data_IF_764229649555
#
_entry.id   IF_764229649555
#
_cell.length_a   1.000
_cell.length_b   1.000
_cell.length_c   1.000
_cell.angle_alpha   90.00
_cell.angle_beta   90.00
_cell.angle_gamma   90.00
#
_symmetry.space_group_name_H-M   'P 1'
#
loop_
_entity.id
_entity.type
_entity.pdbx_description
1 polymer ?
#
# COMPACT_ATOMS: atom_id res chain seq x y z
N UNK A 1 6.78 -50.09 -1.41
CA UNK A 1 6.16 -50.06 -3.21
C UNK A 1 5.05 -49.94 -3.67
N UNK A 2 3.74 -49.22 -2.69
CA UNK A 2 2.90 -48.90 -3.01
C UNK A 2 2.86 -47.23 -3.31
N UNK A 3 3.46 -46.47 -2.55
CA UNK A 3 2.95 -45.58 -2.51
C UNK A 3 3.73 -45.06 -3.96
N UNK A 4 4.91 -45.47 -4.26
CA UNK A 4 5.07 -44.45 -5.67
C UNK A 4 4.64 -45.14 -6.25
N UNK A 5 3.90 -46.36 -6.40
CA UNK A 5 2.79 -46.60 -7.56
C UNK A 5 1.48 -45.46 -8.02
N UNK A 6 1.30 -45.11 -6.83
CA UNK A 6 0.04 -44.62 -6.64
C UNK A 6 0.43 -42.98 -7.01
N UNK A 7 1.46 -42.48 -6.92
CA UNK A 7 1.80 -41.18 -7.40
C UNK A 7 2.39 -41.18 -9.19
N UNK A 8 2.67 -42.44 -9.69
CA UNK A 8 2.61 -42.96 -10.77
C UNK A 8 1.12 -42.64 -11.53
N UNK A 9 0.32 -43.46 -11.34
CA UNK A 9 -1.15 -43.84 -11.72
C UNK A 9 -1.84 -42.60 -11.77
N UNK A 10 -1.62 -41.36 -10.58
CA UNK A 10 -2.26 -39.90 -10.64
C UNK A 10 -1.55 -39.19 -11.54
N UNK A 11 -0.35 -39.70 -11.73
CA UNK A 11 0.42 -38.47 -12.56
C UNK A 11 -0.61 -38.66 -14.30
N UNK A 12 -0.21 -40.52 -14.32
CA UNK A 12 -1.15 -40.96 -15.51
C UNK A 12 -2.06 -40.33 -16.43
N UNK A 13 -3.48 -40.19 -15.28
CA UNK A 13 -4.55 -39.81 -15.22
C UNK A 13 -5.03 -38.15 -15.78
N UNK A 14 -4.08 -37.64 -14.86
CA UNK A 14 -3.77 -36.30 -15.36
C UNK A 14 -3.23 -35.87 -16.91
N UNK A 15 -2.93 -36.62 -17.78
CA UNK A 15 -2.00 -36.45 -18.71
C UNK A 15 -3.44 -37.12 -19.86
N UNK A 16 -3.87 -37.67 -19.40
CA UNK A 16 -5.23 -37.62 -20.68
C UNK A 16 -6.69 -37.36 -20.68
N UNK A 17 -6.86 -35.78 -20.03
CA UNK A 17 -7.14 -34.91 -20.28
C UNK A 17 -6.76 -33.60 -21.71
N UNK A 18 -5.52 -33.81 -21.60
CA UNK A 18 -5.13 -32.85 -22.72
C UNK A 18 -5.06 -33.04 -23.90
N UNK A 19 -5.67 -33.91 -24.28
CA UNK A 19 -5.57 -34.17 -26.31
C UNK A 19 -7.06 -34.83 -26.68
N UNK A 20 -7.68 -33.21 -27.60
CA UNK A 20 -8.66 -33.85 -28.69
C UNK A 20 -8.54 -31.83 -28.86
N UNK A 21 -7.53 -31.48 -29.63
CA UNK A 21 -8.17 -31.43 -31.47
C UNK A 21 -8.70 -30.23 -31.65
N UNK A 22 -7.93 -29.34 -32.11
CA UNK A 22 -8.54 -28.22 -33.04
C UNK A 22 -8.84 -29.26 -34.48
N UNK A 23 -10.38 -27.82 -34.70
CA UNK A 23 -10.32 -28.02 -35.89
C UNK A 23 -10.61 -26.72 -36.49
N UNK A 24 -10.40 -26.22 -37.48
CA UNK A 24 -10.50 -24.65 -38.31
C UNK A 24 -11.19 -25.24 -39.52
N UNK A 25 -11.81 -23.97 -40.33
CA UNK A 25 -12.83 -23.18 -40.37
C UNK A 25 -14.25 -24.08 -41.04
N UNK A 26 -15.45 -24.22 -41.00
CA UNK A 26 -16.55 -24.20 -42.35
C UNK A 26 -17.19 -23.10 -42.43
N UNK A 27 -17.96 -22.76 -43.53
CA UNK A 27 -18.21 -21.43 -43.72
C UNK A 27 -19.98 -22.16 -44.11
N UNK A 28 -20.27 -21.45 -43.09
CA UNK A 28 -22.46 -21.96 -43.15
C UNK A 28 -22.93 -20.03 -42.65
N UNK A 29 -23.94 -19.70 -43.39
CA UNK A 29 -24.45 -18.73 -43.20
C UNK A 29 -25.21 -18.15 -42.10
N UNK A 30 -24.84 -16.91 -41.78
CA UNK A 30 -24.79 -16.40 -40.77
C UNK A 30 -26.67 -16.71 -40.03
N UNK A 31 -26.92 -17.23 -39.21
CA UNK A 31 -28.29 -17.19 -38.36
C UNK A 31 -28.23 -15.71 -37.67
N UNK A 32 -28.87 -14.76 -37.61
CA UNK A 32 -29.34 -13.73 -36.52
C UNK A 32 -30.17 -13.26 -35.85
N UNK A 33 -29.63 -14.33 -34.59
CA UNK A 33 -30.05 -14.51 -33.46
C UNK A 33 -29.85 -14.80 -32.79
N UNK A 34 -28.53 -14.53 -32.54
CA UNK A 34 -28.24 -14.62 -30.54
C UNK A 34 -28.18 -13.31 -29.75
N UNK A 35 -29.30 -13.56 -28.81
CA UNK A 35 -28.74 -12.47 -27.30
C UNK A 35 -27.66 -12.25 -27.02
N UNK A 36 -27.13 -11.44 -27.17
CA UNK A 36 -25.83 -11.15 -26.41
C UNK A 36 -25.72 -11.46 -25.24
N UNK A 37 -24.97 -12.48 -24.82
CA UNK A 37 -24.26 -12.68 -23.31
C UNK A 37 -24.16 -11.16 -23.08
N UNK A 38 -25.17 -11.09 -21.76
CA UNK A 38 -24.94 -9.91 -21.16
C UNK A 38 -23.30 -9.65 -20.23
N UNK A 39 -22.59 -8.66 -20.59
CA UNK A 39 -21.19 -8.22 -20.50
C UNK A 39 -21.25 -8.36 -19.13
N UNK A 40 -20.91 -9.00 -18.20
CA UNK A 40 -20.35 -8.81 -16.53
C UNK A 40 -20.12 -7.89 -16.00
N UNK A 41 -20.12 -7.23 -15.43
CA UNK A 41 -20.37 -5.50 -14.65
C UNK A 41 -18.61 -4.85 -15.49
N UNK A 42 -18.48 -3.84 -16.05
CA UNK A 42 -17.29 -3.87 -15.89
C UNK A 42 -16.88 -3.07 -15.21
N UNK A 43 -15.76 -3.35 -14.91
CA UNK A 43 -14.90 -2.60 -13.85
C UNK A 43 -14.76 -1.18 -14.07
N UNK A 44 -14.70 -0.24 -13.50
CA UNK A 44 -15.13 1.07 -14.09
C UNK A 44 -13.46 1.42 -14.45
N UNK A 45 -13.23 1.63 -15.74
CA UNK A 45 -12.29 1.82 -15.91
C UNK A 45 -11.27 2.88 -15.62
N UNK A 46 -10.25 2.40 -14.95
CA UNK A 46 -9.20 3.17 -14.11
C UNK A 46 -8.50 4.05 -15.09
N UNK A 47 -8.99 5.72 -15.18
CA UNK A 47 -8.92 6.40 -16.31
C UNK A 47 -8.02 7.52 -15.32
N UNK A 48 -6.69 7.57 -15.77
CA UNK A 48 -5.84 9.03 -15.33
C UNK A 48 -7.02 10.54 -15.34
N UNK A 49 -7.19 10.63 -14.13
CA UNK A 49 -7.84 12.12 -14.11
C UNK A 49 -6.82 12.88 -14.21
N UNK A 50 -5.88 13.16 -13.05
CA UNK A 50 -5.08 14.24 -12.94
C UNK A 50 -3.43 13.60 -13.00
N UNK A 51 -2.45 14.47 -13.18
CA UNK A 51 -0.72 13.94 -13.19
C UNK A 51 -0.16 15.15 -13.19
N UNK A 52 1.32 14.99 -12.72
CA UNK A 52 2.12 16.32 -12.72
C UNK A 52 3.35 15.31 -12.87
N UNK A 53 4.50 16.86 -12.61
CA UNK A 53 5.67 16.16 -12.38
C UNK A 53 6.47 17.31 -11.43
N UNK A 54 7.29 16.54 -10.37
CA UNK A 54 8.20 17.44 -9.93
C UNK A 54 9.22 17.88 -10.25
N UNK A 55 9.37 19.34 -10.88
CA UNK A 55 10.40 20.40 -11.13
C UNK A 55 12.17 19.70 -10.30
N UNK A 56 13.12 19.19 -11.66
CA UNK A 56 14.63 19.06 -11.03
C UNK A 56 14.88 17.93 -10.69
N UNK A 57 13.36 16.93 -11.12
CA UNK A 57 13.47 15.42 -10.77
C UNK A 57 12.84 14.72 -12.05
N UNK A 58 12.95 13.36 -11.78
CA UNK A 58 12.52 12.41 -12.57
C UNK A 58 10.78 11.64 -12.13
N UNK A 59 10.84 12.34 -11.33
CA UNK A 59 9.27 12.02 -10.68
C UNK A 59 8.13 12.48 -10.82
N UNK A 60 7.49 12.30 -11.14
CA UNK A 60 5.69 11.62 -11.70
C UNK A 60 4.58 11.65 -10.60
N UNK A 61 3.51 11.61 -11.11
CA UNK A 61 2.75 11.61 -10.10
C UNK A 61 1.42 11.56 -10.97
N UNK A 62 0.07 10.46 -10.51
CA UNK A 62 -0.93 9.92 -11.15
C UNK A 62 -2.19 9.73 -10.50
N UNK A 63 -3.07 10.81 -10.38
CA UNK A 63 -4.52 10.19 -9.91
C UNK A 63 -5.58 9.60 -10.55
N UNK A 64 -6.02 8.73 -10.44
CA UNK A 64 -6.53 7.90 -11.24
C UNK A 64 -8.30 8.13 -10.57
N UNK A 65 -9.11 7.90 -11.74
CA UNK A 65 -10.82 7.61 -11.37
C UNK A 65 -11.37 6.70 -10.39
N UNK A 66 -10.41 5.53 -9.89
CA UNK A 66 -10.30 4.97 -9.16
C UNK A 66 -9.81 5.14 -7.77
N UNK A 67 -9.60 6.25 -7.43
CA UNK A 67 -8.99 7.22 -6.08
C UNK A 67 -7.30 6.78 -5.85
N UNK A 68 -6.66 6.04 -6.85
CA UNK A 68 -4.80 5.81 -6.30
C UNK A 68 -4.44 7.15 -6.67
N UNK A 69 -3.55 7.68 -6.18
CA UNK A 69 -2.69 8.21 -6.03
C UNK A 69 -1.00 7.06 -6.50
N UNK A 70 -0.59 7.81 -7.50
CA UNK A 70 0.50 7.21 -7.91
C UNK A 70 1.87 7.99 -7.96
N UNK A 71 2.49 7.60 -7.21
CA UNK A 71 4.05 8.30 -7.11
C UNK A 71 4.99 7.65 -8.17
N UNK A 72 5.50 8.10 -9.34
CA UNK A 72 6.58 7.16 -10.05
C UNK A 72 7.82 8.16 -10.10
N UNK A 73 8.56 7.11 -11.09
CA UNK A 73 9.84 7.56 -11.54
C UNK A 73 10.71 7.11 -10.66
N UNK A 74 12.17 8.09 -10.38
CA UNK A 74 13.30 7.95 -9.88
C UNK A 74 14.14 9.04 -8.65
N UNK A 75 14.13 8.74 -7.78
CA UNK A 75 15.19 9.02 -6.85
C UNK A 75 14.85 9.76 -5.30
N UNK A 76 14.72 10.95 -4.49
CA UNK A 76 14.12 11.39 -3.10
C UNK A 76 12.92 12.44 -3.80
N UNK A 77 11.62 12.27 -2.64
CA UNK A 77 10.81 13.18 -3.11
C UNK A 77 11.41 15.15 -2.36
N UNK A 78 11.45 15.53 -3.02
CA UNK A 78 11.89 17.07 -2.49
C UNK A 78 11.23 17.79 -1.29
N UNK A 79 12.00 17.57 -0.05
CA UNK A 79 11.01 18.71 1.16
C UNK A 79 10.05 19.50 0.72
N UNK A 80 8.96 19.48 1.27
CA UNK A 80 7.75 20.35 1.35
C UNK A 80 7.68 21.48 2.61
N UNK A 81 8.42 22.49 2.37
CA UNK A 81 8.61 23.53 3.39
C UNK A 81 7.23 24.09 4.07
N UNK A 82 6.33 23.88 3.49
CA UNK A 82 4.92 23.83 3.90
C UNK A 82 4.05 22.46 3.81
N UNK A 83 3.32 22.33 4.61
CA UNK A 83 2.32 21.27 4.47
C UNK A 83 1.28 20.40 3.20
N UNK A 84 1.30 21.85 2.53
CA UNK A 84 0.19 21.83 1.60
C UNK A 84 1.07 22.22 0.49
N UNK A 85 2.75 22.45 -0.20
CA UNK A 85 3.01 22.69 -1.14
C UNK A 85 3.27 21.28 -2.31
N UNK A 86 2.99 20.13 -1.58
CA UNK A 86 2.77 18.45 -2.35
C UNK A 86 2.04 18.83 -3.36
N UNK A 87 2.18 18.27 -4.14
CA UNK A 87 1.71 18.32 -5.53
C UNK A 87 0.10 17.78 -6.03
N UNK A 88 -0.28 16.79 -5.06
CA UNK A 88 -1.45 15.87 -4.86
C UNK A 88 -2.12 16.65 -3.39
N UNK A 89 -1.96 17.61 -3.00
CA UNK A 89 -2.12 18.08 -1.83
C UNK A 89 -3.72 18.24 -1.73
N UNK A 90 -4.53 18.94 -3.17
CA UNK A 90 -5.65 19.03 -2.69
C UNK A 90 -6.73 17.71 -2.79
N UNK A 91 -6.04 16.36 -3.47
CA UNK A 91 -6.77 14.85 -3.55
C UNK A 91 -6.78 14.46 -1.84
N UNK A 92 -6.04 14.96 -1.14
CA UNK A 92 -6.21 14.64 0.60
C UNK A 92 -7.16 15.00 1.19
N UNK A 93 -8.38 15.45 0.74
CA UNK A 93 -9.89 16.13 1.65
C UNK A 93 -9.31 16.50 2.88
N UNK A 94 -8.41 16.74 3.07
CA UNK A 94 -8.09 17.58 4.66
C UNK A 94 -9.07 18.51 5.83
N UNK A 95 -9.09 18.53 6.36
CA UNK A 95 -9.77 19.28 7.31
C UNK A 95 -10.02 20.77 7.24
N UNK A 96 -11.11 21.37 7.02
CA UNK A 96 -10.82 22.70 7.23
C UNK A 96 -10.36 23.25 5.57
N UNK A 97 -10.22 22.88 4.67
CA UNK A 97 -9.97 23.42 3.15
C UNK A 97 -11.51 23.34 2.85
N UNK A 98 -12.19 24.87 2.77
CA UNK A 98 -13.40 25.10 2.06
C UNK A 98 -13.11 25.26 0.71
N UNK A 99 -13.86 24.11 0.15
CA UNK A 99 -14.00 24.33 -1.33
C UNK A 99 -14.47 25.27 -2.01
N UNK A 100 -13.74 26.57 -1.83
CA UNK A 100 -14.21 27.80 -2.55
C UNK A 100 -13.42 26.81 -4.10
N UNK A 101 -14.82 27.36 -5.02
CA UNK A 101 -14.58 27.39 -6.49
C UNK A 101 -13.27 26.55 -6.99
N UNK A 102 -13.38 25.49 -7.40
CA UNK A 102 -12.56 24.66 -8.80
C UNK A 102 -14.25 23.97 -9.46
N UNK A 103 -14.29 24.59 -10.46
CA UNK A 103 -15.50 23.46 -11.48
C UNK A 103 -14.59 22.26 -11.62
N UNK A 104 -14.52 21.55 -10.99
CA UNK A 104 -13.89 19.44 -11.10
C UNK A 104 -13.67 19.14 -9.98
N UNK A 105 -14.64 17.89 -10.55
CA UNK A 105 -14.80 16.74 -9.53
C UNK A 105 -13.51 16.40 -8.35
N UNK A 106 -13.00 17.29 -7.86
CA UNK A 106 -11.65 16.53 -7.05
C UNK A 106 -12.09 15.20 -6.15
N UNK A 107 -11.41 14.21 -6.96
CA UNK A 107 -11.12 13.18 -6.47
C UNK A 107 -10.43 12.89 -5.09
N UNK A 108 -11.01 12.57 -3.94
CA UNK A 108 -10.50 12.35 -2.94
C UNK A 108 -9.55 11.04 -3.12
N UNK A 109 -8.34 11.38 -2.92
CA UNK A 109 -7.60 9.19 -2.79
C UNK A 109 -7.96 8.56 -1.74
N UNK A 110 -7.85 7.51 -1.93
CA UNK A 110 -8.37 6.31 -0.96
C UNK A 110 -6.90 5.07 -0.92
N UNK A 111 -6.08 5.37 -1.61
CA UNK A 111 -4.89 4.65 -1.89
C UNK A 111 -3.70 5.40 -2.62
N UNK A 112 -2.29 4.87 -1.20
CA UNK A 112 -1.20 5.65 -2.40
C UNK A 112 -0.25 4.65 -2.89
N UNK A 113 0.01 4.55 -3.85
CA UNK A 113 1.62 3.64 -4.29
C UNK A 113 2.68 4.13 -4.80
N UNK A 114 3.32 4.29 -4.30
CA UNK A 114 5.00 4.43 -4.02
C UNK A 114 5.72 4.01 -4.93
N UNK A 115 6.08 4.23 -6.08
CA UNK A 115 6.87 2.98 -6.74
C UNK A 115 7.91 3.01 -7.03
N UNK A 116 8.88 2.25 -7.02
CA UNK A 116 9.91 1.06 -6.60
C UNK A 116 11.77 1.77 -6.93
N UNK A 117 11.43 3.28 -8.01
CA UNK A 117 12.34 3.87 -7.79
C UNK A 117 11.99 4.91 -6.78
N UNK A 118 11.83 5.54 -6.23
CA UNK A 118 11.49 6.23 -4.76
C UNK A 118 12.18 6.18 -3.48
N UNK A 119 13.56 6.52 -3.58
CA UNK A 119 14.33 6.35 -2.39
C UNK A 119 14.34 7.11 -1.16
N UNK A 120 13.46 7.70 -0.95
CA UNK A 120 13.29 8.98 -0.29
C UNK A 120 11.97 9.19 0.04
N UNK A 121 10.66 9.61 0.98
CA UNK A 121 9.92 10.19 1.30
C UNK A 121 10.08 11.85 1.71
N UNK A 122 9.39 12.60 1.74
CA UNK A 122 9.38 14.13 2.17
C UNK A 122 8.95 13.99 3.57
N UNK A 123 8.97 14.59 4.25
CA UNK A 123 8.32 15.21 5.57
C UNK A 123 6.55 15.72 4.90
N UNK A 124 6.03 15.30 6.25
CA UNK A 124 4.20 15.93 5.68
C UNK A 124 3.70 15.22 4.64
N UNK A 125 4.57 14.54 3.52
CA UNK A 125 4.32 14.46 2.21
C UNK A 125 2.69 14.32 1.55
N UNK A 126 2.29 13.37 2.81
CA UNK A 126 1.03 12.71 2.62
C UNK A 126 -0.19 12.89 4.09
N UNK A 127 0.19 13.87 5.01
CA UNK A 127 -0.08 14.32 6.45
C UNK A 127 -1.91 14.61 5.70
N UNK A 128 -2.53 14.63 6.82
CA UNK A 128 -3.90 14.75 6.86
C UNK A 128 -4.92 13.84 5.93
N UNK A 129 -4.34 12.89 5.04
CA UNK A 129 -4.82 12.28 4.46
C UNK A 129 -6.43 11.49 5.12
N UNK A 130 -7.33 12.43 4.77
CA UNK A 130 -8.92 11.95 5.50
C UNK A 130 -9.21 10.91 4.98
N UNK A 131 -9.26 10.69 3.75
CA UNK A 131 -9.99 9.48 3.12
C UNK A 131 -8.94 8.05 2.58
N UNK A 132 -7.39 8.70 2.81
CA UNK A 132 -6.57 7.31 2.59
C UNK A 132 -7.07 6.24 3.15
N UNK A 133 -6.90 5.10 3.07
CA UNK A 133 -7.41 3.78 3.98
C UNK A 133 -5.92 2.70 3.26
N UNK A 134 -4.99 2.82 2.19
CA UNK A 134 -3.93 2.48 1.95
C UNK A 134 -2.89 2.91 1.65
N UNK A 135 -1.68 2.60 1.81
CA UNK A 135 -0.59 2.76 1.42
C UNK A 135 0.34 1.63 0.86
N UNK A 136 1.41 1.78 0.21
CA UNK A 136 1.53 0.99 -0.27
C UNK A 136 3.55 1.40 -1.00
N UNK A 137 4.20 1.17 -0.08
CA UNK A 137 5.86 1.52 -0.19
C UNK A 137 6.83 1.01 -0.69
N UNK A 138 7.57 1.12 -1.61
CA UNK A 138 8.46 0.46 -2.18
C UNK A 138 9.87 -0.19 -1.46
N UNK A 139 10.30 -1.25 -1.77
CA UNK A 139 11.39 -2.05 -1.08
C UNK A 139 12.24 -1.10 -0.96
N UNK A 140 13.00 0.27 -1.86
CA UNK A 140 14.19 1.02 -1.74
C UNK A 140 14.00 2.05 -0.72
N UNK A 141 12.20 2.21 0.23
CA UNK A 141 12.77 2.97 1.06
C UNK A 141 13.67 2.63 2.39
N UNK A 142 13.97 3.53 3.04
CA UNK A 142 15.09 3.41 3.92
C UNK A 142 14.41 4.17 5.47
N UNK A 143 13.88 5.29 5.07
CA UNK A 143 13.19 6.18 6.34
C UNK A 143 11.77 6.37 5.84
N UNK A 144 10.73 6.49 6.89
CA UNK A 144 9.66 6.59 7.07
C UNK A 144 9.44 7.99 7.25
N UNK A 145 9.78 9.41 7.49
CA UNK A 145 9.92 10.75 7.40
C UNK A 145 8.89 11.03 8.60
N UNK A 146 9.33 12.06 9.06
CA UNK A 146 8.78 13.36 10.28
C UNK A 146 6.98 13.50 9.40
N UNK A 147 6.26 13.08 10.48
CA UNK A 147 4.46 13.33 10.28
C UNK A 147 4.41 12.90 8.71
N UNK A 148 5.20 12.24 8.13
CA UNK A 148 4.34 11.72 6.49
C UNK A 148 2.80 11.19 6.10
N UNK A 149 2.50 10.97 7.60
CA UNK A 149 1.17 9.79 7.28
C UNK A 149 0.56 10.46 8.51
N UNK A 150 1.22 11.58 9.29
CA UNK A 150 0.29 12.03 10.43
C UNK A 150 -1.10 12.06 9.87
N UNK A 151 -2.06 11.65 11.03
CA UNK A 151 -3.56 12.48 10.68
C UNK A 151 -4.28 12.16 9.76
N UNK A 152 -4.05 10.72 9.39
CA UNK A 152 -4.93 10.12 8.80
C UNK A 152 -5.90 9.09 9.32
N UNK A 153 -6.71 9.44 9.37
CA UNK A 153 -7.99 8.82 11.04
C UNK A 153 -8.19 7.81 9.98
N UNK A 154 -8.12 7.19 8.73
CA UNK A 154 -9.00 6.35 8.03
C UNK A 154 -7.88 5.51 7.64
N UNK A 155 -6.31 5.63 7.70
CA UNK A 155 -5.26 5.00 7.19
C UNK A 155 -5.59 3.63 8.01
N UNK A 156 -6.02 2.31 7.21
CA UNK A 156 -5.62 1.20 7.75
C UNK A 156 -4.84 0.20 7.20
N UNK A 157 -4.05 0.31 6.37
CA UNK A 157 -3.04 -0.67 5.95
C UNK A 157 -1.68 -0.42 5.05
N UNK A 158 -1.03 -0.10 5.52
CA UNK A 158 0.28 0.09 4.92
C UNK A 158 1.47 -1.15 4.42
N UNK A 159 1.86 -1.67 3.41
CA UNK A 159 2.54 -2.60 2.98
C UNK A 159 3.55 -2.19 2.00
N UNK A 160 4.56 -3.16 1.78
CA UNK A 160 5.40 -2.96 1.19
C UNK A 160 6.90 -2.45 2.16
N UNK A 161 7.42 -1.68 2.11
CA UNK A 161 8.20 -0.95 2.54
C UNK A 161 9.99 -1.76 3.28
N UNK A 162 9.95 -2.51 2.42
CA UNK A 162 10.69 -3.79 3.07
C UNK A 162 12.06 -3.58 3.49
N UNK A 163 12.53 -2.46 3.11
CA UNK A 163 13.84 -1.56 2.97
C UNK A 163 14.06 -0.94 4.11
N UNK A 164 12.69 -0.64 5.14
CA UNK A 164 12.47 0.50 6.07
C UNK A 164 13.57 0.10 7.27
N UNK A 165 14.43 1.08 7.70
CA UNK A 165 15.36 0.53 8.88
C UNK A 165 14.98 1.78 9.84
N UNK A 166 14.53 2.67 9.53
CA UNK A 166 14.21 3.85 10.52
C UNK A 166 12.12 4.19 10.25
N UNK A 167 11.39 4.73 11.91
CA UNK A 167 10.85 5.28 11.46
C UNK A 167 10.48 7.02 12.23
N UNK A 168 10.42 7.57 11.47
CA UNK A 168 10.36 8.66 12.48
C UNK A 168 9.09 9.52 13.47
N UNK A 169 9.95 10.44 14.00
CA UNK A 169 9.09 11.26 15.16
C UNK A 169 7.55 11.55 14.68
N UNK A 170 6.33 10.76 14.90
CA UNK A 170 4.64 11.20 14.26
C UNK A 170 4.70 10.55 13.31
N UNK A 171 5.41 9.88 12.54
CA UNK A 171 5.24 9.32 11.27
C UNK A 171 3.51 8.76 10.67
N UNK A 172 3.00 7.91 11.52
CA UNK A 172 1.82 7.31 11.55
C UNK A 172 0.67 8.01 12.94
N UNK A 173 1.17 8.83 13.46
CA UNK A 173 0.24 9.76 14.47
C UNK A 173 -1.23 10.09 14.69
N UNK A 174 -1.90 9.62 15.11
CA UNK A 174 -3.40 9.65 15.00
C UNK A 174 -4.42 9.37 14.15
N UNK A 175 -3.35 8.07 13.39
CA UNK A 175 -4.21 7.03 12.38
C UNK A 175 -4.48 6.23 12.91
N UNK A 176 -6.03 6.80 13.46
CA UNK A 176 -6.79 6.10 14.69
C UNK A 176 -7.40 4.56 13.99
N UNK A 177 -7.32 4.74 12.90
CA UNK A 177 -7.84 3.21 12.19
C UNK A 177 -7.00 2.41 11.64
N UNK A 178 -5.64 2.43 11.76
CA UNK A 178 -4.34 1.60 11.91
C UNK A 178 -4.34 0.03 12.02
N UNK A 179 -4.16 -0.51 11.05
CA UNK A 179 -4.67 -2.39 11.88
C UNK A 179 -3.43 -2.84 11.12
N UNK A 180 -2.91 -2.45 10.35
CA UNK A 180 -1.69 -3.50 9.52
C UNK A 180 -0.93 -2.64 9.08
N UNK A 181 0.60 -2.96 9.11
CA UNK A 181 1.31 -2.49 9.45
C UNK A 181 2.97 -3.47 8.73
N UNK A 182 3.49 -3.49 7.36
CA UNK A 182 4.27 -4.64 7.19
C UNK A 182 5.86 -3.71 7.58
N UNK A 183 6.31 -4.49 7.69
CA UNK A 183 7.96 -3.96 8.01
C UNK A 183 8.70 -4.75 8.24
N UNK A 184 10.12 -4.24 8.18
CA UNK A 184 11.74 -5.23 7.90
C UNK A 184 11.59 -5.58 9.26
N UNK A 185 12.59 -7.05 9.44
CA UNK A 185 13.37 -6.88 10.46
C UNK A 185 14.75 -6.31 10.33
N UNK A 186 15.10 -5.51 9.14
CA UNK A 186 15.85 -4.66 9.58
C UNK A 186 15.10 -2.98 10.21
N UNK A 187 14.37 -3.03 10.76
CA UNK A 187 14.24 -2.22 11.72
C UNK A 187 14.73 -1.54 12.77
N UNK A 188 15.88 -0.74 13.12
CA UNK A 188 16.52 -0.40 14.13
C UNK A 188 16.19 1.22 14.77
N UNK A 189 15.35 1.62 14.61
CA UNK A 189 14.76 2.74 15.47
C UNK A 189 13.23 2.91 14.96
N UNK A 190 12.42 3.12 15.81
CA UNK A 190 11.07 4.03 15.83
C UNK A 190 11.39 5.53 16.77
N UNK A 191 10.88 6.27 16.30
CA UNK A 191 10.95 7.28 17.15
C UNK A 191 9.65 7.79 17.66
N UNK A 192 9.84 9.29 18.61
CA UNK A 192 8.89 9.17 19.62
C UNK A 192 7.51 9.65 18.83
N UNK A 193 6.37 9.40 19.22
CA UNK A 193 4.98 9.28 18.95
C UNK A 193 4.85 8.49 17.53
N UNK A 194 6.07 7.73 16.83
CA UNK A 194 5.83 7.40 15.28
C UNK A 194 4.59 6.34 15.22
N UNK A 195 3.86 6.02 16.21
CA UNK A 195 2.73 5.13 16.16
C UNK A 195 1.23 5.66 17.18
N UNK A 196 1.78 6.88 17.65
CA UNK A 196 1.02 7.39 18.61
C UNK A 196 -0.72 7.98 18.42
N UNK A 197 -1.28 7.83 19.52
CA UNK A 197 -2.88 7.46 18.87
C UNK A 197 -3.58 7.23 17.72
N UNK A 198 -2.55 5.97 17.53
CA UNK A 198 -3.08 4.46 16.26
C UNK A 198 -4.31 3.96 16.85
N UNK A 199 -4.04 3.73 18.27
CA UNK A 199 -5.41 3.05 18.31
C UNK A 199 -6.19 3.65 19.64
N UNK A 200 -7.05 4.19 19.20
CA UNK A 200 -8.10 4.61 20.59
C UNK A 200 -7.66 3.84 21.57
N UNK A 201 -7.34 4.60 23.14
CA UNK A 201 -7.05 3.80 24.65
C UNK A 201 -7.91 3.32 25.32
N UNK A 202 -9.44 2.93 24.31
CA UNK A 202 -10.75 2.20 24.72
C UNK A 202 -11.25 1.13 23.82
N UNK A 203 -9.87 1.10 22.86
CA UNK A 203 -10.59 0.17 21.83
C UNK A 203 -10.21 -1.42 22.21
N UNK A 204 -10.99 -2.70 21.97
CA UNK A 204 -9.99 -4.54 21.93
C UNK A 204 -9.53 -4.24 20.83
N UNK A 205 -8.99 -3.48 19.79
CA UNK A 205 -8.31 -3.60 18.09
C UNK A 205 -6.28 -3.15 18.74
N UNK A 206 -5.80 -4.42 18.28
CA UNK A 206 -4.73 -4.24 18.64
C UNK A 206 -3.88 -3.99 16.64
N UNK A 207 -2.45 -3.00 17.08
CA UNK A 207 -1.86 -3.28 16.12
C UNK A 207 -1.41 -4.34 15.27
N UNK A 208 -1.63 -4.64 13.96
CA UNK A 208 -0.60 -5.44 13.26
C UNK A 208 0.20 -5.49 12.59
N UNK A 209 1.09 -6.30 13.31
CA UNK A 209 2.71 -6.08 12.33
C UNK A 209 3.08 -7.09 11.61
N UNK A 210 2.80 -6.80 10.50
CA UNK A 210 3.72 -7.88 9.26
C UNK A 210 4.74 -7.64 9.55
N UNK A 211 5.56 -9.11 9.50
CA UNK A 211 6.98 -8.57 9.48
C UNK A 211 7.71 -9.31 7.95
N UNK A 212 8.41 -8.95 7.67
CA UNK A 212 9.29 -9.91 6.66
C UNK A 212 10.15 -11.15 7.09
N UNK A 213 10.54 -12.11 6.55
CA UNK A 213 11.05 -13.10 7.75
C UNK A 213 10.52 -14.03 8.37
N UNK A 214 11.45 -13.96 9.81
CA UNK A 214 11.91 -15.34 10.31
C UNK A 214 11.35 -14.02 12.42
N UNK A 215 10.37 -14.96 12.92
CA UNK A 215 10.92 -14.41 14.33
C UNK A 215 11.79 -14.24 15.41
N UNK A 216 12.66 -15.02 14.64
CA UNK A 216 14.00 -14.90 15.36
C UNK A 216 15.05 -13.79 14.76
N UNK A 217 14.65 -13.41 13.66
CA UNK A 217 15.26 -12.35 12.89
C UNK A 217 14.63 -10.79 13.53
N UNK A 218 13.61 -11.04 13.79
CA UNK A 218 12.44 -9.83 14.32
C UNK A 218 13.30 -9.83 15.88
N UNK A 219 13.16 -10.78 16.70
CA UNK A 219 13.69 -11.07 18.11
C UNK A 219 15.26 -10.09 17.93
N UNK A 220 15.85 -10.25 17.14
CA UNK A 220 16.96 -9.91 17.65
C UNK A 220 17.62 -8.41 16.68
N UNK A 221 16.36 -7.83 16.17
CA UNK A 221 16.10 -6.84 15.86
C UNK A 221 15.31 -6.11 17.02
N UNK A 222 14.34 -6.14 17.64
CA UNK A 222 14.02 -5.88 18.31
C UNK A 222 14.84 -5.52 20.00
N UNK A 223 15.68 -6.82 20.10
CA UNK A 223 16.79 -6.58 21.23
C UNK A 223 17.52 -5.23 21.19
N UNK A 224 18.32 -4.49 19.95
CA UNK A 224 18.67 -3.76 19.77
C UNK A 224 18.25 -2.38 19.10
N UNK A 225 16.58 -2.55 19.34
CA UNK A 225 16.06 -1.08 18.82
C UNK A 225 15.50 -0.51 19.26
N UNK A 226 15.40 0.92 19.05
CA UNK A 226 15.56 2.25 20.29
C UNK A 226 13.86 2.53 19.39
N UNK A 227 13.22 2.34 20.60
CA UNK A 227 11.96 2.58 20.27
C UNK A 227 11.28 4.11 21.20
N UNK A 228 11.17 4.62 20.81
CA UNK A 228 10.47 6.36 21.69
C UNK A 228 9.57 5.79 22.58
N UNK A 229 9.22 7.14 23.19
CA UNK A 229 8.23 7.60 23.54
C UNK A 229 6.68 7.25 22.87
N UNK A 230 5.73 7.40 23.81
CA UNK A 230 4.35 7.12 22.60
C UNK A 230 4.01 6.42 21.92
N UNK A 231 4.87 4.87 21.83
CA UNK A 231 4.11 3.68 20.82
C UNK A 231 4.07 2.61 21.37
N UNK A 232 2.93 3.10 22.57
CA UNK A 232 2.13 2.03 23.11
C UNK A 232 1.38 1.07 22.35
N UNK A 233 1.10 1.24 21.43
CA UNK A 233 0.26 0.68 19.71
C UNK A 233 1.27 -0.11 19.50
N UNK A 234 2.58 0.41 19.30
CA UNK A 234 3.57 -0.63 18.62
C UNK A 234 3.94 -1.64 19.59
N UNK A 235 4.41 -1.48 20.82
CA UNK A 235 4.68 -1.84 21.92
C UNK A 235 3.65 -3.20 22.15
N UNK A 236 2.32 -2.83 22.23
CA UNK A 236 1.63 -3.82 22.13
C UNK A 236 0.84 -4.86 21.08
N UNK A 237 1.45 -4.18 19.68
CA UNK A 237 1.38 -4.92 18.85
C UNK A 237 0.93 -6.31 18.65
N UNK A 238 0.68 -7.14 17.90
CA UNK A 238 0.26 -8.60 17.78
C UNK A 238 1.46 -8.76 15.97
N UNK A 239 2.53 -9.84 15.94
CA UNK A 239 2.86 -10.05 15.12
C UNK A 239 3.49 -11.22 14.30
N UNK A 240 3.13 -10.90 13.05
CA UNK A 240 2.79 -12.05 11.85
C UNK A 240 4.17 -12.06 10.73
N UNK A 241 4.46 -13.01 10.61
CA UNK A 241 5.42 -13.58 9.61
C UNK A 241 5.42 -13.81 8.38
N UNK A 242 5.85 -13.39 7.33
CA UNK A 242 5.53 -14.07 5.86
C UNK A 242 6.58 -15.29 5.28
N UNK A 243 7.40 -15.56 6.28
CA UNK A 243 7.79 -17.06 5.47
C UNK A 243 7.44 -17.67 7.09
N UNK A 244 6.80 -19.06 6.76
CA UNK A 244 6.17 -19.61 7.92
C UNK A 244 7.97 -20.74 8.77
N UNK A 245 7.60 -20.90 10.30
CA UNK A 245 8.88 -21.44 10.89
C UNK A 245 9.20 -22.60 10.52
#
# INVERSE_FOLDING_TARGET
MHKKILALLLALLLLLTLAACKPTPDDGPTDPTDPETPAGPQEPEDTLLNSGSISGTDITWEVHTDRVLYVKGSGALPDYDIPNDQPWYEHGGKTGVERSDKEGGSVLVTRIVIGEGITALSENAFRDFQPLVSVSLPSTLQVIPFKCFAECPNLREVTGGTGVTVIESEAFRSCASLERVMLSPLLTKVEDSAFGDVIPNNSSRQLKLNIEGTAAAWQTALDVMSIGLDNDAFRQATTTFSKEQ
#
